data_IF_733016059298
#
_entry.id   IF_733016059298
#
_cell.length_a   1.000
_cell.length_b   1.000
_cell.length_c   1.000
_cell.angle_alpha   90.00
_cell.angle_beta   90.00
_cell.angle_gamma   90.00
#
_symmetry.space_group_name_H-M   'P 1'
#
loop_
_entity.id
_entity.type
_entity.pdbx_description
1 polymer ?
#
# COMPACT_ATOMS: atom_id res chain seq x y z
N UNK A 1 -15.51 -6.72 4.99
CA UNK A 1 -15.30 -5.45 4.84
C UNK A 1 -14.57 -4.64 5.35
N UNK A 2 -13.23 -4.10 5.36
CA UNK A 2 -12.61 -3.48 6.10
C UNK A 2 -12.95 -2.26 5.41
N UNK A 3 -13.62 -1.23 6.08
CA UNK A 3 -13.89 0.10 5.75
C UNK A 3 -13.36 1.05 6.26
N UNK A 4 -12.10 2.03 5.96
CA UNK A 4 -11.62 3.34 7.01
C UNK A 4 -12.63 4.33 6.79
N UNK A 5 -12.96 4.98 7.39
CA UNK A 5 -13.84 5.81 7.85
C UNK A 5 -12.89 6.60 7.44
N UNK A 6 -13.30 8.01 6.45
CA UNK A 6 -12.29 9.18 6.17
C UNK A 6 -12.48 9.99 7.23
N UNK A 7 -11.54 10.59 7.74
CA UNK A 7 -10.87 11.90 8.15
C UNK A 7 -9.56 12.75 8.43
N UNK A 8 -8.50 11.80 7.28
CA UNK A 8 -7.49 12.79 6.56
C UNK A 8 -7.35 13.06 5.70
N UNK A 9 -6.38 14.60 5.59
CA UNK A 9 -6.22 15.05 4.13
C UNK A 9 -5.69 13.74 2.92
N UNK A 10 -5.00 12.89 3.92
CA UNK A 10 -4.48 11.74 3.08
C UNK A 10 -4.09 10.54 4.28
N UNK A 11 -4.06 9.33 3.64
CA UNK A 11 -3.56 7.95 4.29
C UNK A 11 -2.54 7.91 3.52
N UNK A 12 -1.06 7.49 4.29
CA UNK A 12 -0.24 7.09 4.03
C UNK A 12 -0.09 5.24 4.47
N UNK A 13 0.18 4.55 3.72
CA UNK A 13 0.29 3.02 3.70
C UNK A 13 1.74 3.00 3.40
N UNK A 14 2.20 2.03 3.88
CA UNK A 14 3.29 1.19 4.10
C UNK A 14 3.30 0.01 4.22
N UNK A 15 4.72 -0.65 4.45
CA UNK A 15 5.38 -2.47 4.76
C UNK A 15 4.13 -3.20 4.11
N UNK A 16 3.75 -3.49 3.10
CA UNK A 16 2.41 -4.26 2.60
C UNK A 16 3.14 -5.69 2.35
N UNK A 17 2.53 -6.42 3.07
CA UNK A 17 3.25 -7.92 3.00
C UNK A 17 2.45 -8.78 2.99
N UNK A 18 2.26 -10.13 2.19
CA UNK A 18 1.46 -11.47 2.13
C UNK A 18 2.05 -12.41 2.34
N UNK A 19 2.70 -13.28 3.42
CA UNK A 19 3.01 -14.32 3.62
C UNK A 19 2.06 -15.47 3.29
N UNK A 20 2.90 -16.59 2.86
CA UNK A 20 2.23 -17.85 2.15
C UNK A 20 2.26 -18.56 3.75
N UNK A 21 2.10 -19.78 3.97
CA UNK A 21 2.07 -21.10 4.34
C UNK A 21 3.58 -21.44 4.85
N UNK A 22 4.60 -20.99 4.18
CA UNK A 22 6.09 -21.32 3.66
C UNK A 22 6.49 -20.40 4.30
N UNK A 23 5.94 -19.47 4.74
CA UNK A 23 6.82 -18.08 5.16
C UNK A 23 7.51 -17.36 3.70
N UNK A 24 6.90 -17.00 2.99
CA UNK A 24 7.24 -16.40 1.40
C UNK A 24 7.14 -15.59 1.67
N UNK A 25 7.80 -14.69 1.07
CA UNK A 25 6.83 -12.93 0.75
C UNK A 25 6.15 -13.03 -1.06
N UNK A 26 5.24 -12.85 -0.70
CA UNK A 26 4.45 -12.51 -2.34
C UNK A 26 4.49 -11.18 -2.90
N UNK A 27 4.62 -10.22 -2.09
CA UNK A 27 4.28 -9.13 -2.26
C UNK A 27 5.99 -8.64 -2.51
N UNK A 28 5.89 -8.00 -4.05
CA UNK A 28 7.49 -7.19 -4.21
C UNK A 28 6.85 -5.55 -3.76
N UNK A 29 8.46 -4.34 -3.45
CA UNK A 29 8.10 -3.48 -3.47
C UNK A 29 6.63 -3.12 -2.49
N UNK A 30 6.62 -3.92 -1.27
CA UNK A 30 5.27 -3.37 -0.13
C UNK A 30 5.71 -1.91 0.83
N UNK A 31 7.08 -1.82 0.47
CA UNK A 31 7.92 -0.84 1.35
C UNK A 31 7.91 0.44 0.86
N UNK A 32 7.55 0.33 -0.88
CA UNK A 32 7.96 1.24 -1.84
C UNK A 32 9.33 1.62 -2.17
N UNK A 33 10.24 1.02 -1.11
CA UNK A 33 11.81 1.66 -1.14
C UNK A 33 12.69 2.12 -2.55
N UNK A 34 11.94 1.00 -3.51
CA UNK A 34 11.91 2.13 -5.03
C UNK A 34 12.61 3.74 -5.38
N UNK A 35 11.56 4.20 -4.60
CA UNK A 35 11.36 5.50 -4.74
C UNK A 35 9.94 5.85 -5.72
N UNK A 36 9.46 4.74 -6.07
CA UNK A 36 8.04 4.61 -7.01
C UNK A 36 7.40 3.54 -6.90
N UNK A 37 6.48 3.09 -7.63
CA UNK A 37 5.32 2.72 -7.66
C UNK A 37 5.79 1.12 -8.71
N UNK A 38 7.21 0.79 -8.70
CA UNK A 38 8.03 -0.85 -9.42
C UNK A 38 6.81 -1.56 -8.80
N UNK A 39 6.86 -2.38 -9.47
CA UNK A 39 5.86 -3.66 -9.20
C UNK A 39 4.49 -3.34 -8.89
N UNK A 40 3.96 -2.40 -8.75
CA UNK A 40 2.21 -2.07 -8.34
C UNK A 40 1.64 -1.76 -9.96
N UNK A 41 0.89 -1.88 -10.00
CA UNK A 41 -0.48 -1.42 -11.08
C UNK A 41 -1.35 -0.36 -10.54
N UNK A 42 -1.27 0.95 -11.31
CA UNK A 42 -2.04 1.86 -10.60
C UNK A 42 -3.55 1.51 -11.24
N UNK A 43 -4.67 2.34 -10.53
CA UNK A 43 -6.11 2.25 -10.94
C UNK A 43 -6.09 3.58 -11.94
N UNK A 44 -7.60 3.70 -12.86
CA UNK A 44 -7.57 4.76 -13.76
C UNK A 44 -7.47 6.53 -13.10
N UNK A 45 -7.59 6.53 -11.61
CA UNK A 45 -7.39 7.60 -10.45
C UNK A 45 -6.00 7.05 -10.37
N UNK A 46 -5.24 8.90 -10.41
CA UNK A 46 -4.30 9.02 -10.39
C UNK A 46 -3.56 10.16 -9.57
N UNK A 47 -4.36 10.09 -8.31
CA UNK A 47 -4.15 10.65 -6.78
C UNK A 47 -3.23 10.27 -5.77
N UNK A 48 -2.64 9.00 -5.26
CA UNK A 48 -1.41 8.73 -5.19
C UNK A 48 -0.31 8.42 -5.06
N UNK A 49 0.92 8.77 -4.59
CA UNK A 49 2.18 8.87 -5.21
C UNK A 49 3.11 8.21 -3.91
N UNK A 50 4.03 7.30 -4.46
CA UNK A 50 5.66 7.54 -3.41
C UNK A 50 6.11 8.35 -2.76
N UNK A 51 6.10 8.78 -1.44
CA UNK A 51 6.55 10.12 -1.20
C UNK A 51 7.82 9.68 -0.19
N UNK A 52 8.53 10.11 0.62
CA UNK A 52 9.47 10.32 1.90
C UNK A 52 8.71 11.28 2.74
N UNK A 53 9.01 10.83 4.18
CA UNK A 53 8.53 11.33 5.53
C UNK A 53 7.37 11.06 6.08
N UNK A 54 6.98 9.60 5.52
CA UNK A 54 5.59 9.09 5.82
C UNK A 54 5.85 7.59 6.35
N UNK A 55 7.12 7.09 5.85
CA UNK A 55 7.58 5.59 5.71
C UNK A 55 7.22 5.79 7.45
N UNK A 56 6.73 4.11 7.81
CA UNK A 56 7.05 3.28 9.11
C UNK A 56 8.37 2.32 9.38
N UNK A 57 8.79 1.83 7.76
CA UNK A 57 10.40 1.83 7.88
C UNK A 57 10.54 1.98 6.72
N UNK A 58 11.87 2.25 6.56
CA UNK A 58 12.87 3.08 5.78
C UNK A 58 12.72 4.33 5.21
N UNK A 59 12.33 4.62 3.95
CA UNK A 59 12.18 6.12 3.81
C UNK A 59 10.92 6.85 3.03
N UNK A 60 10.55 5.50 2.05
CA UNK A 60 9.33 5.84 1.15
C UNK A 60 7.91 4.87 1.98
N UNK A 61 7.07 5.73 1.56
CA UNK A 61 5.58 5.03 2.03
C UNK A 61 4.72 5.69 0.69
N UNK A 62 3.59 4.55 0.34
CA UNK A 62 2.69 5.16 -0.78
C UNK A 62 1.39 6.06 -0.05
N UNK A 63 1.28 7.65 -0.48
CA UNK A 63 0.76 8.40 -0.07
C UNK A 63 -0.64 8.68 -0.72
N UNK A 64 -1.91 8.78 -0.31
CA UNK A 64 -2.82 9.16 -1.14
C UNK A 64 -3.66 10.02 -0.68
N UNK A 65 -4.32 11.49 -1.16
CA UNK A 65 -4.72 12.68 -0.82
C UNK A 65 -6.20 12.38 -1.89
N UNK A 66 -6.58 11.34 -2.16
CA UNK A 66 -7.63 11.99 -3.58
C UNK A 66 -9.04 12.12 -2.62
N UNK A 67 -9.94 12.60 -2.40
CA UNK A 67 -10.94 13.46 -1.45
C UNK A 67 -12.13 13.28 -2.58
N UNK A 68 -13.41 12.53 -2.63
CA UNK A 68 -14.46 11.80 -3.18
C UNK A 68 -14.72 10.89 -4.59
N UNK A 69 -13.16 9.98 -4.81
CA UNK A 69 -12.74 9.33 -5.75
C UNK A 69 -12.18 8.20 -5.02
N UNK A 70 -12.20 6.95 -5.84
CA UNK A 70 -11.55 5.90 -5.42
C UNK A 70 -10.66 5.78 -6.28
N UNK A 71 -9.27 5.66 -5.49
CA UNK A 71 -7.46 5.68 -5.71
C UNK A 71 -7.32 3.97 -5.80
N UNK A 72 -6.70 3.46 -6.40
CA UNK A 72 -5.93 2.08 -6.11
C UNK A 72 -4.69 2.04 -6.57
N UNK A 73 -3.85 0.82 -6.05
CA UNK A 73 -2.77 0.09 -6.44
C UNK A 73 -2.85 -1.39 -6.18
N UNK A 74 -2.15 -2.02 -7.35
CA UNK A 74 -2.56 -3.45 -6.91
C UNK A 74 -1.14 -4.26 -7.28
N UNK A 75 -1.31 -5.50 -7.10
CA UNK A 75 -0.16 -6.49 -7.35
C UNK A 75 -1.27 -7.53 -7.96
N UNK A 76 -0.85 -8.50 -8.69
CA UNK A 76 -1.39 -9.90 -8.44
C UNK A 76 -0.29 -10.78 -8.34
N UNK A 77 -0.64 -11.83 -7.48
CA UNK A 77 0.75 -12.83 -7.25
C UNK A 77 -0.06 -14.30 -7.33
N UNK A 78 0.70 -15.57 -7.55
CA UNK A 78 0.37 -16.55 -7.57
C UNK A 78 -0.09 -17.07 -6.48
N UNK A 79 -1.34 -17.59 -5.79
CA UNK A 79 -1.51 -18.52 -4.71
C UNK A 79 -1.92 -19.85 -4.85
N UNK A 80 -1.85 -21.13 -3.80
CA UNK A 80 -2.45 -21.93 -3.79
C UNK A 80 -3.24 -22.42 -3.50
N UNK A 81 -4.67 -22.71 -4.22
CA UNK A 81 -6.12 -22.50 -3.68
C UNK A 81 -6.23 -23.44 -2.16
N UNK A 82 -6.88 -23.38 -1.67
CA UNK A 82 -6.88 -24.03 0.16
C UNK A 82 -6.09 -23.55 0.67
N UNK A 83 -4.59 -23.05 0.20
CA UNK A 83 -4.17 -22.42 1.57
C UNK A 83 -4.31 -21.07 1.71
N UNK A 84 -3.67 -21.18 3.50
CA UNK A 84 -4.09 -19.36 4.08
C UNK A 84 -2.22 -18.85 3.86
N UNK A 85 -2.82 -17.20 3.90
CA UNK A 85 -1.71 -16.47 3.55
C UNK A 85 -2.10 -15.82 4.26
N UNK A 86 -1.08 -14.93 5.29
CA UNK A 86 -1.05 -13.79 6.09
C UNK A 86 -0.92 -12.59 5.98
N UNK A 87 -2.07 -11.54 5.57
CA UNK A 87 -1.58 -10.12 5.19
C UNK A 87 -1.45 -9.03 6.68
N UNK A 88 -0.51 -8.40 6.15
CA UNK A 88 -0.31 -7.00 7.09
C UNK A 88 0.37 -5.92 6.16
N UNK A 89 -0.08 -4.91 6.95
CA UNK A 89 0.53 -3.20 6.39
C UNK A 89 0.38 -2.46 7.43
N UNK A 90 1.37 -1.67 7.30
CA UNK A 90 0.96 -0.34 8.03
C UNK A 90 0.38 1.08 7.31
N UNK A 91 -0.85 1.30 8.65
CA UNK A 91 -1.42 2.39 7.95
C UNK A 91 -1.44 3.50 9.33
N UNK A 92 -1.36 4.41 8.70
CA UNK A 92 -1.58 5.70 9.28
C UNK A 92 -2.12 7.31 8.57
N UNK A 93 -3.29 8.11 9.22
CA UNK A 93 -3.53 9.44 8.77
C UNK A 93 -1.97 10.64 8.55
N UNK A 94 -2.51 10.59 7.00
CA UNK A 94 -1.77 11.87 6.72
C UNK A 94 -2.09 13.16 6.53
N UNK A 95 -1.15 14.23 7.07
CA UNK A 95 -1.57 16.16 7.51
C UNK A 95 -2.09 16.35 5.86
N UNK A 96 -1.87 16.00 4.79
CA UNK A 96 -2.57 16.23 3.30
C UNK A 96 -1.17 17.04 2.77
N UNK A 97 0.17 17.24 3.93
CA UNK A 97 1.10 17.93 3.03
C UNK A 97 1.51 17.69 1.78
N UNK A 98 1.13 16.78 0.46
CA UNK A 98 1.29 15.86 -0.75
C UNK A 98 1.46 16.99 -1.62
#
# INVERSE_FOLDING_TARGET
MIELRQDPSALYIDDISVIDSSNQQLISNGGFETGSLTSWQRGTVTGGSVSSGCANTGTYCYADGIVGQTDNIHQSFPTVVGSAVTVSFYLRNGSGDL
#
